data_IF_247915996706
#
_entry.id   IF_247915996706
#
_cell.length_a   1.000
_cell.length_b   1.000
_cell.length_c   1.000
_cell.angle_alpha   90.00
_cell.angle_beta   90.00
_cell.angle_gamma   90.00
#
_symmetry.space_group_name_H-M   'P 1'
#
loop_
_entity.id
_entity.type
_entity.pdbx_description
1 polymer ?
#
# COMPACT_ATOMS: atom_id res chain seq x y z
N UNK A 1 12.97 0.85 4.32
CA UNK A 1 14.02 1.77 3.52
C UNK A 1 13.53 2.92 5.00
N UNK A 2 14.70 3.59 4.86
CA UNK A 2 15.21 4.92 5.09
C UNK A 2 14.34 5.56 4.64
N UNK A 3 13.88 7.37 5.72
CA UNK A 3 13.89 8.63 4.52
C UNK A 3 14.25 9.41 5.60
N UNK A 4 14.57 10.58 5.46
CA UNK A 4 15.42 11.49 5.88
C UNK A 4 14.78 13.00 5.37
N UNK A 5 14.13 13.82 6.14
CA UNK A 5 13.34 15.00 6.28
C UNK A 5 13.66 15.72 6.58
N UNK A 6 14.57 17.12 6.07
CA UNK A 6 15.49 18.35 6.86
C UNK A 6 14.59 19.25 6.17
N UNK A 7 13.63 20.17 7.65
CA UNK A 7 13.23 21.06 7.54
C UNK A 7 13.86 22.57 8.91
N UNK A 8 14.37 23.02 8.75
CA UNK A 8 15.28 23.96 9.81
C UNK A 8 13.98 24.97 10.23
N UNK A 9 13.83 24.67 11.29
CA UNK A 9 12.60 25.58 12.15
C UNK A 9 11.47 24.71 12.43
N UNK A 10 10.88 24.00 11.85
CA UNK A 10 10.23 23.33 11.84
C UNK A 10 10.00 21.62 12.55
N UNK A 11 10.77 20.84 11.86
CA UNK A 11 11.54 19.86 12.50
C UNK A 11 12.57 19.52 13.67
N UNK A 12 12.71 19.22 14.97
CA UNK A 12 13.67 19.37 15.91
C UNK A 12 14.78 18.20 15.27
N UNK A 13 16.30 18.95 14.85
CA UNK A 13 17.22 18.23 14.73
C UNK A 13 17.62 17.08 15.40
N UNK A 14 18.32 15.55 15.11
CA UNK A 14 18.07 14.63 15.49
C UNK A 14 17.09 14.00 16.09
N UNK A 15 15.80 14.01 15.31
CA UNK A 15 14.42 13.75 16.00
C UNK A 15 14.50 12.38 14.94
N UNK A 16 14.28 10.57 15.47
CA UNK A 16 14.13 9.82 14.96
C UNK A 16 12.73 9.20 15.11
N UNK A 17 12.45 8.60 14.63
CA UNK A 17 11.00 8.06 14.11
C UNK A 17 11.20 6.57 13.56
N UNK A 18 10.55 5.92 14.35
CA UNK A 18 10.14 4.23 13.66
C UNK A 18 9.20 4.18 13.01
N UNK A 19 7.89 4.93 13.18
CA UNK A 19 6.72 4.62 12.47
C UNK A 19 6.69 4.49 11.20
N UNK A 20 5.51 3.85 10.78
CA UNK A 20 5.44 3.04 9.25
C UNK A 20 5.05 4.71 8.37
N UNK A 21 5.97 5.28 7.42
CA UNK A 21 5.73 5.92 6.58
C UNK A 21 5.83 5.20 5.21
N UNK A 22 4.63 5.92 4.20
CA UNK A 22 5.08 5.10 2.56
C UNK A 22 4.73 6.72 2.07
N UNK A 23 5.31 6.36 0.51
CA UNK A 23 5.45 7.75 -0.47
C UNK A 23 3.97 8.16 -1.00
N UNK A 24 3.05 7.24 -0.64
CA UNK A 24 1.49 7.84 -0.49
C UNK A 24 1.37 8.84 0.48
N UNK A 25 2.28 9.00 1.43
CA UNK A 25 1.71 9.95 2.32
C UNK A 25 2.79 11.33 2.00
N UNK A 26 3.07 10.97 1.21
CA UNK A 26 4.20 12.47 0.68
C UNK A 26 3.17 13.74 0.18
N UNK A 27 1.88 12.79 -0.74
CA UNK A 27 1.48 14.32 -1.57
C UNK A 27 1.05 15.10 -0.53
N UNK A 28 -0.06 14.09 0.69
CA UNK A 28 -0.67 15.42 1.48
C UNK A 28 0.03 15.46 1.74
N UNK A 29 1.14 15.39 2.56
CA UNK A 29 2.07 15.99 3.60
C UNK A 29 2.54 17.08 2.95
N UNK A 30 3.43 17.00 1.88
CA UNK A 30 3.63 18.39 0.95
C UNK A 30 2.81 19.35 0.66
N UNK A 31 1.43 18.78 0.53
CA UNK A 31 0.66 20.33 0.44
C UNK A 31 -0.07 20.70 1.37
N UNK A 32 0.09 20.07 2.39
CA UNK A 32 -0.10 20.25 4.08
C UNK A 32 0.79 21.44 4.16
N UNK A 33 2.24 21.89 3.94
CA UNK A 33 3.29 22.26 4.51
C UNK A 33 3.00 23.38 3.61
N UNK A 34 2.76 23.10 2.43
CA UNK A 34 2.48 24.16 1.41
C UNK A 34 1.09 25.08 1.62
N UNK A 35 0.52 25.17 2.76
CA UNK A 35 -0.58 25.66 3.33
C UNK A 35 -2.36 24.84 2.92
N UNK A 36 -2.04 23.94 2.11
CA UNK A 36 -3.73 22.77 1.65
C UNK A 36 -3.70 22.14 2.61
N UNK A 37 -4.45 22.00 3.45
CA UNK A 37 -4.25 20.84 4.74
C UNK A 37 -6.08 19.87 4.09
N UNK A 38 -6.16 20.62 3.17
CA UNK A 38 -8.10 20.02 2.78
C UNK A 38 -7.75 19.07 1.36
N UNK A 39 -6.73 18.83 0.87
CA UNK A 39 -6.78 18.25 -0.64
C UNK A 39 -7.77 16.72 -0.81
N UNK A 40 -7.29 15.75 0.56
CA UNK A 40 -7.95 14.80 0.53
C UNK A 40 -9.28 14.89 0.39
N UNK A 41 -10.28 15.47 1.18
CA UNK A 41 -11.43 16.23 1.05
C UNK A 41 -11.90 16.35 -0.28
N UNK A 42 -11.35 17.65 -0.52
CA UNK A 42 -11.56 18.10 -1.99
C UNK A 42 -11.31 17.03 -2.94
N UNK A 43 -10.47 16.70 -2.90
CA UNK A 43 -10.26 15.96 -4.56
C UNK A 43 -11.22 14.50 -4.35
N UNK A 44 -11.46 14.02 -3.24
CA UNK A 44 -13.06 13.27 -3.09
C UNK A 44 -14.04 13.53 -3.37
N UNK A 45 -14.27 14.50 -3.47
CA UNK A 45 -15.44 15.77 -4.07
C UNK A 45 -15.71 16.25 -5.59
N UNK A 46 -14.25 16.02 -6.00
CA UNK A 46 -13.86 16.77 -7.28
C UNK A 46 -13.21 18.20 -6.84
N UNK A 47 -11.97 18.40 -7.28
CA UNK A 47 -11.50 19.53 -7.17
C UNK A 47 -11.12 20.18 -8.52
N UNK A 48 -11.39 21.00 -8.79
CA UNK A 48 -10.69 22.27 -9.62
C UNK A 48 -9.34 22.71 -10.30
N UNK A 49 -8.10 22.16 -10.62
CA UNK A 49 -7.15 22.50 -10.98
C UNK A 49 -6.81 22.95 -12.38
N UNK A 50 -6.53 24.29 -12.78
CA UNK A 50 -6.71 24.69 -14.08
C UNK A 50 -7.95 24.25 -14.36
N UNK A 51 -7.89 23.53 -16.02
CA UNK A 51 -9.06 23.62 -16.44
C UNK A 51 -9.52 21.69 -16.46
N UNK A 52 -8.78 21.23 -15.67
CA UNK A 52 -9.50 19.85 -15.34
C UNK A 52 -10.28 19.91 -14.02
N UNK A 53 -11.21 18.93 -13.55
CA UNK A 53 -11.73 18.46 -12.40
C UNK A 53 -11.21 16.93 -12.35
N UNK A 54 -9.88 17.15 -11.11
CA UNK A 54 -9.85 15.90 -10.67
C UNK A 54 -10.94 15.49 -9.73
N UNK A 55 -11.39 14.12 -9.53
CA UNK A 55 -11.96 12.90 -8.82
C UNK A 55 -11.56 11.68 -8.48
N UNK A 56 -10.41 11.87 -7.36
CA UNK A 56 -9.52 10.85 -6.98
C UNK A 56 -10.04 10.58 -5.14
N UNK A 57 -9.24 9.48 -4.70
CA UNK A 57 -9.30 8.87 -3.93
C UNK A 57 -7.42 8.43 -3.52
N UNK A 58 -7.17 9.39 -2.13
CA UNK A 58 -6.14 9.22 -1.81
C UNK A 58 -5.65 8.71 -0.83
N UNK A 59 -4.89 7.15 -0.69
CA UNK A 59 -5.05 6.36 0.60
C UNK A 59 -3.26 6.67 1.17
N UNK A 60 -2.69 8.33 1.12
CA UNK A 60 -1.62 8.56 2.06
C UNK A 60 -2.24 9.65 3.49
N UNK A 61 -1.36 9.89 3.99
CA UNK A 61 -1.96 10.53 5.26
C UNK A 61 -0.76 11.67 5.78
N UNK A 62 -1.55 13.36 5.85
CA UNK A 62 -1.07 13.38 6.73
C UNK A 62 -0.39 13.78 7.61
N UNK A 63 1.21 13.47 7.58
CA UNK A 63 2.26 13.46 8.13
C UNK A 63 2.88 14.87 8.99
N UNK A 64 2.05 15.70 8.15
CA UNK A 64 2.80 16.98 8.90
C UNK A 64 2.44 17.43 10.62
N UNK A 65 1.44 17.48 10.78
CA UNK A 65 1.46 17.39 12.21
C UNK A 65 2.28 16.90 13.33
N UNK A 66 2.53 15.69 12.89
CA UNK A 66 3.27 14.53 13.34
C UNK A 66 4.80 14.93 13.23
N UNK A 67 5.15 15.44 12.26
CA UNK A 67 6.48 15.76 11.92
C UNK A 67 6.50 17.22 12.66
N UNK A 68 5.60 18.02 12.98
CA UNK A 68 5.98 19.36 13.94
C UNK A 68 6.06 19.38 15.32
N UNK A 69 6.03 17.43 15.41
CA UNK A 69 5.81 16.97 17.20
C UNK A 69 4.24 17.89 17.85
N UNK A 70 3.61 17.59 17.17
CA UNK A 70 1.91 18.33 17.70
C UNK A 70 0.93 17.33 17.06
N UNK A 71 1.34 16.17 17.05
CA UNK A 71 0.06 15.03 16.74
C UNK A 71 0.43 13.73 16.35
N UNK A 72 0.02 12.67 16.88
CA UNK A 72 0.50 11.50 16.98
C UNK A 72 0.55 10.65 15.48
N UNK A 73 1.43 9.90 14.96
CA UNK A 73 1.66 9.26 13.53
C UNK A 73 0.36 8.47 13.42
N UNK A 74 -0.26 8.91 12.03
CA UNK A 74 -1.44 8.55 11.85
C UNK A 74 -1.49 6.64 10.84
N UNK A 75 -0.14 6.46 10.13
CA UNK A 75 -0.11 5.36 9.27
C UNK A 75 0.20 4.69 9.96
N UNK A 76 -0.68 3.13 10.77
CA UNK A 76 -0.25 2.12 11.08
C UNK A 76 0.01 0.74 10.15
N UNK A 77 -0.83 0.97 9.04
CA UNK A 77 -0.82 0.33 7.79
C UNK A 77 -0.83 0.33 6.64
N UNK A 78 0.24 -1.15 5.71
CA UNK A 78 0.96 -0.78 4.52
C UNK A 78 0.11 -1.55 3.58
N UNK A 79 -0.41 -2.00 2.74
CA UNK A 79 -0.97 -2.79 1.69
C UNK A 79 -0.08 -2.71 0.59
N UNK A 80 0.10 -4.14 0.12
CA UNK A 80 1.29 -4.08 -0.83
C UNK A 80 0.82 -4.68 -1.84
N UNK A 81 1.08 -4.21 -3.25
CA UNK A 81 0.33 -4.44 -4.47
C UNK A 81 1.29 -5.15 -5.01
N UNK A 82 1.10 -5.96 -6.04
CA UNK A 82 1.56 -6.50 -7.19
C UNK A 82 1.43 -5.57 -8.55
N UNK A 83 2.60 -5.61 -9.21
CA UNK A 83 1.87 -5.11 -10.70
C UNK A 83 0.50 -5.23 -11.80
N UNK A 84 0.09 -6.24 -11.20
CA UNK A 84 -1.26 -6.90 -11.64
C UNK A 84 -2.35 -6.31 -10.92
N UNK A 85 -1.85 -5.74 -10.00
CA UNK A 85 -3.24 -5.00 -9.00
C UNK A 85 -3.71 -5.67 -7.79
N UNK A 86 -3.10 -6.76 -7.53
CA UNK A 86 -3.59 -7.54 -6.41
C UNK A 86 -2.57 -7.05 -5.55
N UNK A 87 -3.52 -7.48 -4.00
CA UNK A 87 -3.24 -7.25 -2.82
C UNK A 87 -2.22 -8.35 -2.68
N UNK A 88 -1.03 -8.27 -2.26
CA UNK A 88 -0.06 -9.45 -2.01
C UNK A 88 0.27 -9.44 -0.18
N UNK A 89 0.15 -8.27 0.10
CA UNK A 89 0.06 -8.17 1.59
C UNK A 89 -0.41 -7.48 2.39
N UNK A 90 -0.61 -7.33 3.85
CA UNK A 90 -1.38 -6.56 4.91
C UNK A 90 -0.09 -6.40 5.92
N UNK A 91 0.39 -5.43 6.35
CA UNK A 91 1.17 -5.24 6.97
C UNK A 91 0.25 -4.60 8.11
N UNK A 92 0.36 -4.90 9.52
CA UNK A 92 -0.33 -3.41 10.73
C UNK A 92 0.84 -3.61 11.62
N UNK A 93 1.32 -2.45 11.93
CA UNK A 93 2.51 -2.25 13.15
C UNK A 93 3.19 -2.82 12.52
N UNK A 94 3.72 -4.05 13.29
CA UNK A 94 5.00 -5.08 13.31
C UNK A 94 4.41 -6.20 13.11
N UNK A 95 3.14 -6.41 12.34
CA UNK A 95 2.55 -7.54 11.93
C UNK A 95 2.48 -7.43 10.30
N UNK A 96 3.16 -8.48 9.68
CA UNK A 96 2.73 -9.18 8.21
C UNK A 96 1.65 -9.83 8.01
N UNK A 97 0.52 -10.22 7.06
CA UNK A 97 -0.06 -11.02 6.88
C UNK A 97 0.37 -11.38 5.21
N UNK A 98 0.43 -12.21 4.57
CA UNK A 98 0.84 -11.96 3.23
C UNK A 98 -0.17 -13.14 2.63
N UNK A 99 -0.89 -13.03 1.44
CA UNK A 99 -1.60 -13.91 0.80
C UNK A 99 -1.05 -14.25 -0.77
N UNK A 100 -0.16 -13.60 -0.88
CA UNK A 100 0.52 -13.96 -2.35
C UNK A 100 2.28 -13.84 -2.36
N UNK A 101 2.68 -14.87 -2.53
CA UNK A 101 4.08 -15.35 -2.64
C UNK A 101 4.73 -15.34 -4.10
N UNK A 102 6.03 -14.74 -4.36
CA UNK A 102 6.81 -14.70 -5.28
C UNK A 102 7.91 -15.89 -4.70
N UNK A 103 7.53 -17.27 -5.68
CA UNK A 103 8.76 -18.32 -5.31
C UNK A 103 9.93 -17.91 -6.12
N UNK A 104 10.08 -17.05 -6.84
CA UNK A 104 11.61 -16.83 -7.66
C UNK A 104 12.30 -16.05 -7.06
N UNK A 105 13.59 -16.10 -7.73
CA UNK A 105 14.55 -14.60 -7.80
C UNK A 105 15.20 -14.13 -8.75
N UNK A 106 15.86 -13.11 -8.74
CA UNK A 106 16.16 -12.56 -9.65
C UNK A 106 15.60 -11.98 -10.84
N UNK A 107 16.26 -12.33 -12.17
CA UNK A 107 15.25 -12.48 -13.41
C UNK A 107 13.95 -12.79 -13.84
N UNK A 108 13.43 -13.98 -13.32
CA UNK A 108 12.39 -15.16 -13.16
C UNK A 108 11.49 -14.60 -12.52
N UNK A 109 11.22 -13.02 -11.37
CA UNK A 109 10.58 -12.83 -11.01
C UNK A 109 9.44 -11.73 -12.38
N UNK A 110 10.09 -11.76 -13.21
CA UNK A 110 9.35 -11.52 -14.29
C UNK A 110 8.32 -12.50 -14.96
N UNK A 111 9.04 -13.51 -15.09
CA UNK A 111 8.43 -14.91 -15.41
C UNK A 111 7.43 -15.48 -15.20
N UNK A 112 7.51 -15.71 -13.74
CA UNK A 112 7.03 -16.24 -12.94
C UNK A 112 5.56 -15.36 -12.64
N UNK A 113 4.51 -16.35 -12.14
CA UNK A 113 3.51 -15.02 -11.59
C UNK A 113 3.46 -16.01 -10.10
N UNK A 114 2.30 -15.02 -9.41
CA UNK A 114 2.35 -14.79 -8.00
C UNK A 114 1.91 -16.16 -7.92
N UNK A 115 2.11 -16.44 -6.36
CA UNK A 115 1.23 -18.11 -6.12
C UNK A 115 0.55 -17.55 -4.85
N UNK A 116 -1.12 -17.68 -5.25
CA UNK A 116 -2.30 -17.27 -3.94
C UNK A 116 -1.65 -18.40 -3.22
N UNK A 117 -1.81 -17.97 -1.78
CA UNK A 117 -1.54 -18.52 -0.42
C UNK A 117 -2.75 -19.07 -0.29
N UNK A 118 -2.80 -20.30 0.02
CA UNK A 118 -4.35 -21.07 0.54
C UNK A 118 -4.69 -20.93 2.01
N UNK A 119 -3.45 -20.62 2.72
CA UNK A 119 -3.53 -20.21 4.00
C UNK A 119 -2.53 -18.75 4.10
N UNK A 120 -2.74 -18.06 4.62
CA UNK A 120 -1.87 -16.55 4.32
C UNK A 120 -0.85 -17.12 5.74
N UNK A 121 0.59 -16.60 5.58
CA UNK A 121 1.38 -16.58 5.97
C UNK A 121 1.40 -15.54 7.06
N UNK A 122 1.51 -15.59 8.55
CA UNK A 122 1.44 -14.65 9.51
C UNK A 122 3.48 -14.37 9.92
N UNK A 123 4.03 -12.93 9.77
CA UNK A 123 5.03 -12.69 10.59
C UNK A 123 4.79 -11.74 11.32
N UNK A 124 5.89 -12.16 12.41
CA UNK A 124 6.08 -10.85 13.41
C UNK A 124 7.67 -10.14 13.04
N UNK A 125 7.43 -8.67 11.99
CA UNK A 125 8.49 -8.14 11.62
C UNK A 125 9.64 -7.82 12.86
N UNK A 126 9.03 -7.68 14.23
CA UNK A 126 10.36 -7.32 14.76
C UNK A 126 10.97 -8.69 15.63
N UNK A 127 10.60 -10.05 15.35
CA UNK A 127 10.77 -11.60 15.55
C UNK A 127 11.25 -11.88 14.41
N UNK A 128 11.09 -11.70 13.26
CA UNK A 128 11.45 -12.26 11.99
C UNK A 128 11.69 -11.39 10.91
N UNK A 129 12.70 -10.05 11.05
CA UNK A 129 12.63 -8.77 10.07
C UNK A 129 13.28 -9.66 8.55
N UNK A 130 13.16 -10.71 8.79
CA UNK A 130 13.36 -11.25 7.00
C UNK A 130 12.53 -12.03 6.99
N UNK A 131 11.61 -12.14 7.31
CA UNK A 131 10.34 -13.10 7.08
C UNK A 131 10.94 -14.51 7.00
N UNK A 132 11.72 -15.21 7.08
CA UNK A 132 12.10 -16.48 6.89
C UNK A 132 11.40 -17.30 7.56
N UNK A 133 10.53 -17.04 8.98
CA UNK A 133 10.38 -18.35 9.76
C UNK A 133 9.47 -19.20 9.57
N UNK A 134 8.42 -18.63 8.40
CA UNK A 134 7.55 -19.57 7.59
C UNK A 134 8.20 -20.51 6.69
N UNK A 135 9.74 -20.42 6.34
CA UNK A 135 10.09 -21.02 5.62
C UNK A 135 11.22 -22.08 6.42
N UNK A 136 11.73 -21.80 7.63
CA UNK A 136 12.72 -22.17 8.30
C UNK A 136 12.61 -22.69 9.58
N UNK A 137 11.56 -22.52 10.07
CA UNK A 137 11.27 -22.54 11.87
C UNK A 137 10.30 -23.79 11.90
N UNK A 138 11.10 -24.65 12.74
CA UNK A 138 10.07 -26.06 12.27
C UNK A 138 8.87 -25.88 13.51
N UNK A 139 8.89 -24.78 14.37
CA UNK A 139 7.31 -24.69 15.17
C UNK A 139 6.82 -23.54 14.53
N UNK A 140 7.16 -23.27 13.18
CA UNK A 140 6.48 -21.86 12.85
C UNK A 140 4.71 -22.25 12.52
N UNK A 141 4.39 -23.40 12.35
CA UNK A 141 2.83 -23.49 11.94
C UNK A 141 1.96 -23.76 13.03
N UNK A 142 2.45 -24.17 14.48
CA UNK A 142 1.74 -24.52 15.60
C UNK A 142 1.74 -22.71 15.81
N UNK A 143 2.56 -22.15 15.64
CA UNK A 143 2.90 -20.39 16.08
C UNK A 143 1.88 -19.76 15.34
N UNK A 144 1.91 -20.06 13.89
CA UNK A 144 0.85 -19.31 13.43
C UNK A 144 -0.34 -19.48 13.51
N UNK A 145 -0.82 -21.04 14.15
CA UNK A 145 -1.94 -21.50 14.36
C UNK A 145 -2.72 -20.93 15.35
N UNK A 146 -1.81 -20.94 16.65
CA UNK A 146 -2.40 -20.20 17.94
C UNK A 146 -2.50 -18.72 17.53
N UNK A 147 -2.10 -18.05 16.96
CA UNK A 147 -2.62 -16.33 15.93
C UNK A 147 -3.67 -16.69 14.84
N UNK A 148 -4.25 -17.59 14.53
CA UNK A 148 -5.30 -17.37 13.40
C UNK A 148 -6.59 -16.91 13.65
N UNK A 149 -6.51 -15.93 15.22
CA UNK A 149 -7.84 -14.95 15.24
C UNK A 149 -7.17 -13.72 14.40
N UNK A 150 -6.50 -13.42 14.09
CA UNK A 150 -5.79 -12.26 13.39
C UNK A 150 -6.13 -12.15 11.71
N UNK A 151 -6.51 -13.72 11.29
CA UNK A 151 -7.02 -13.56 10.10
C UNK A 151 -8.40 -12.28 9.92
N UNK A 152 -9.37 -12.68 10.47
CA UNK A 152 -10.67 -12.36 10.59
C UNK A 152 -10.71 -10.52 10.66
N UNK A 153 -10.42 -10.21 11.46
CA UNK A 153 -9.70 -8.57 11.67
C UNK A 153 -8.86 -8.22 10.28
N UNK A 154 -8.16 -8.91 10.13
CA UNK A 154 -7.05 -8.58 9.12
C UNK A 154 -7.74 -8.74 7.87
N UNK A 155 -8.62 -9.62 7.27
CA UNK A 155 -9.41 -9.95 5.91
C UNK A 155 -10.74 -8.62 5.97
N UNK A 156 -11.81 -8.42 7.06
CA UNK A 156 -12.47 -7.22 7.45
C UNK A 156 -11.56 -6.33 7.04
N UNK A 157 -10.22 -5.59 7.55
CA UNK A 157 -9.45 -4.17 6.92
C UNK A 157 -9.46 -4.49 5.63
N UNK A 158 -9.01 -5.44 5.19
CA UNK A 158 -8.92 -5.45 3.70
C UNK A 158 -9.84 -5.48 2.67
N UNK A 159 -10.92 -6.05 3.08
CA UNK A 159 -12.31 -5.83 2.51
C UNK A 159 -12.86 -4.58 2.74
N UNK A 160 -12.66 -3.84 4.10
CA UNK A 160 -13.40 -2.30 4.18
C UNK A 160 -12.32 -1.23 2.96
N UNK A 161 -11.35 -1.48 3.32
CA UNK A 161 -10.03 -0.86 2.18
C UNK A 161 -10.39 -0.96 0.84
N UNK A 162 -10.84 -2.38 0.19
CA UNK A 162 -11.20 -2.21 -1.26
C UNK A 162 -12.27 -1.67 -1.18
N UNK A 163 -13.66 -1.80 -0.60
CA UNK A 163 -14.79 -0.68 -0.73
C UNK A 163 -14.34 0.40 -1.63
N UNK A 164 -13.33 0.99 -1.15
CA UNK A 164 -12.99 2.76 -1.76
C UNK A 164 -13.14 2.29 -3.29
N UNK A 165 -12.52 1.33 -4.12
CA UNK A 165 -12.51 0.82 -5.89
C UNK A 165 -13.53 0.64 -6.38
N UNK A 166 -15.03 0.61 -5.26
CA UNK A 166 -16.59 0.57 -5.79
C UNK A 166 -16.51 1.89 -6.47
N UNK A 167 -16.34 3.04 -5.96
CA UNK A 167 -15.92 4.32 -6.24
C UNK A 167 -14.80 4.77 -7.15
N UNK A 168 -14.24 4.70 -6.53
CA UNK A 168 -12.69 4.98 -7.20
C UNK A 168 -12.03 3.69 -7.85
N UNK A 169 -12.23 3.19 -9.11
CA UNK A 169 -11.77 1.94 -9.67
C UNK A 169 -10.31 2.28 -10.13
N UNK A 170 -9.57 0.77 -10.09
CA UNK A 170 -8.44 1.26 -10.52
C UNK A 170 -8.20 1.66 -11.89
N UNK A 171 -6.63 2.63 -11.69
CA UNK A 171 -7.11 3.23 -13.11
C UNK A 171 -5.61 2.33 -14.04
N UNK A 172 -4.47 2.06 -13.10
CA UNK A 172 -3.46 1.24 -13.61
C UNK A 172 -3.95 0.14 -14.36
N UNK A 173 -3.58 -0.06 -15.69
CA UNK A 173 -3.94 -1.65 -16.52
C UNK A 173 -2.75 -2.48 -15.41
N UNK A 174 -2.55 -3.81 -15.30
CA UNK A 174 -2.19 -5.08 -14.94
C UNK A 174 -0.81 -5.15 -15.61
N UNK A 175 0.10 -5.67 -14.90
CA UNK A 175 1.65 -5.54 -16.04
C UNK A 175 1.55 -6.77 -16.63
N UNK A 176 1.25 -7.96 -16.28
CA UNK A 176 1.31 -9.21 -17.01
C UNK A 176 0.92 -9.20 -18.40
N UNK A 177 1.58 -9.44 -18.96
CA UNK A 177 1.28 -10.04 -20.51
C UNK A 177 0.03 -11.18 -20.77
N UNK A 178 -1.06 -10.79 -20.80
CA UNK A 178 -2.50 -11.47 -21.68
C UNK A 178 -2.53 -11.03 -22.57
N UNK A 179 -3.02 -12.32 -23.66
CA UNK A 179 -3.55 -12.48 -25.11
C UNK A 179 -5.29 -11.86 -25.25
N UNK A 180 -5.75 -12.11 -24.11
CA UNK A 180 -7.32 -11.97 -23.88
C UNK A 180 -7.27 -10.59 -24.42
N UNK A 181 -6.26 -9.74 -23.33
CA UNK A 181 -6.38 -8.11 -23.28
C UNK A 181 -5.63 -7.51 -24.77
N UNK A 182 -4.62 -8.59 -25.60
CA UNK A 182 -4.15 -8.49 -26.87
C UNK A 182 -5.33 -8.30 -27.55
N UNK A 183 -6.61 -9.13 -27.52
CA UNK A 183 -7.42 -9.29 -28.45
C UNK A 183 -8.48 -8.28 -27.99
N UNK A 184 -8.76 -7.71 -26.96
CA UNK A 184 -9.54 -6.70 -26.58
C UNK A 184 -9.03 -5.63 -26.91
N UNK A 185 -7.85 -5.14 -27.08
CA UNK A 185 -7.15 -4.04 -27.52
C UNK A 185 -7.25 -3.63 -29.53
N UNK A 186 -7.17 -4.96 -29.96
CA UNK A 186 -7.48 -4.91 -31.68
C UNK A 186 -9.04 -4.96 -31.77
N UNK A 187 -9.64 -5.56 -30.89
CA UNK A 187 -11.42 -5.55 -31.08
C UNK A 187 -11.63 -4.52 -30.52
N UNK A 188 -11.53 -3.58 -29.71
CA UNK A 188 -12.19 -2.17 -29.17
C UNK A 188 -12.05 -1.03 -30.29
N UNK A 189 -12.78 -0.61 -30.76
CA UNK A 189 -12.46 0.36 -32.25
C UNK A 189 -11.90 1.74 -31.45
N UNK A 190 -10.60 2.25 -32.05
CA UNK A 190 -10.44 3.32 -31.18
C UNK A 190 -11.23 4.16 -31.59
N UNK A 191 -11.77 5.49 -30.14
CA UNK A 191 -12.45 5.97 -29.65
C UNK A 191 -11.12 7.34 -30.10
N UNK A 192 -11.45 7.53 -31.23
CA UNK A 192 -10.79 8.77 -31.82
C UNK A 192 -10.98 10.29 -30.80
N UNK A 193 -10.15 10.72 -30.35
CA UNK A 193 -10.21 11.49 -29.19
C UNK A 193 -10.89 12.97 -30.09
N UNK A 194 -11.62 13.57 -29.66
CA UNK A 194 -11.49 15.01 -29.59
C UNK A 194 -11.76 15.64 -28.70
#
# INVERSE_FOLDING_TARGET
>A
MPCMIRWPGVIKPGTVNNEIGSHEDMLSTLLAAAGDTTVKEDLLKGRKVGDMTYKVHLDGYNLLPALKGKGEWQRKEFLYWTDDGSVAALRYNNWKMTFLRQNSIGFKVWETPFEELRWPTLTNLRMDPLERASDEAIDYQRWAAERMFMLAPAGAYVGQWLQSFREFPPRQKPGSFNLDRVMEAVTKPQSSGK
#
